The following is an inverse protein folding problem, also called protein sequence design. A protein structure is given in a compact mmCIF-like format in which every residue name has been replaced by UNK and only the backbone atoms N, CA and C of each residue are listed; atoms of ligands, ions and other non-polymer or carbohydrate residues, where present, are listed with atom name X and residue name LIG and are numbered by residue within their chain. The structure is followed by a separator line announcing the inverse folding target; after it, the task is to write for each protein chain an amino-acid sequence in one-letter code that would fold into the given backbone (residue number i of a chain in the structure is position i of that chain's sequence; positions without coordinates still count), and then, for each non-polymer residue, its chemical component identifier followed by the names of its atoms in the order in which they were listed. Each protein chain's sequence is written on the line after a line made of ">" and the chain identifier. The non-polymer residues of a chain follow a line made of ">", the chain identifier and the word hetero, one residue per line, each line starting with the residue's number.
data_IF_799140625494
#
_entry.id   IF_799140625494
#
_cell.length_a   1.000
_cell.length_b   1.000
_cell.length_c   1.000
_cell.angle_alpha   90.00
_cell.angle_beta   90.00
_cell.angle_gamma   90.00
#
_symmetry.space_group_name_H-M   'P 1'
#
loop_
_entity.id
_entity.type
_entity.pdbx_description
1 polymer ?
#
# COMPACT_ATOMS: atom_id res chain seq x y z
N UNK A 1 3.80 -19.16 -10.32
CA UNK A 1 3.18 -18.87 -9.19
C UNK A 1 2.48 -17.56 -8.95
N UNK A 2 1.56 -17.66 -8.79
CA UNK A 2 0.58 -15.98 -8.03
C UNK A 2 0.86 -15.77 -6.96
N UNK A 3 1.71 -14.27 -7.36
CA UNK A 3 2.20 -13.82 -5.84
C UNK A 3 1.03 -13.14 -5.41
N UNK A 4 -0.08 -12.45 -6.09
CA UNK A 4 -1.12 -11.71 -5.63
C UNK A 4 -2.70 -12.52 -6.35
N UNK A 5 -3.44 -12.90 -5.90
CA UNK A 5 -4.89 -13.41 -6.06
C UNK A 5 -6.02 -12.74 -5.60
N UNK A 6 -6.88 -12.12 -6.18
CA UNK A 6 -8.28 -11.66 -5.54
C UNK A 6 -9.49 -12.37 -6.82
N UNK A 7 -10.14 -12.60 -5.46
CA UNK A 7 -11.67 -13.41 -6.01
C UNK A 7 -12.68 -12.82 -5.36
N UNK A 8 -13.71 -13.10 -5.94
CA UNK A 8 -15.14 -12.05 -5.70
C UNK A 8 -15.17 -10.94 -5.41
N UNK A 9 -13.87 -10.37 -5.18
CA UNK A 9 -13.84 -8.68 -4.58
C UNK A 9 -14.90 -7.86 -4.44
N UNK A 10 -15.88 -7.40 -3.12
CA UNK A 10 -16.75 -6.76 -3.25
C UNK A 10 -16.40 -5.81 -2.31
N UNK A 11 -16.92 -4.42 -2.72
CA UNK A 11 -16.89 -3.03 -1.28
C UNK A 11 -17.70 -1.75 -1.44
N UNK A 12 -18.56 -2.42 -0.81
CA UNK A 12 -20.21 -1.42 -0.42
C UNK A 12 -19.63 -0.19 0.56
N UNK A 13 -19.77 0.98 0.26
CA UNK A 13 -19.67 2.39 1.52
C UNK A 13 -21.39 2.27 1.87
N UNK A 14 -21.13 2.65 2.90
CA UNK A 14 -22.83 2.79 3.64
C UNK A 14 -22.70 4.32 4.31
N UNK A 15 -23.31 5.12 3.99
CA UNK A 15 -23.42 6.65 4.73
C UNK A 15 -24.11 6.55 6.29
N UNK A 16 -23.63 6.74 7.18
CA UNK A 16 -23.86 6.71 8.52
C UNK A 16 -25.18 6.52 9.09
N UNK A 17 -25.98 7.71 8.04
CA UNK A 17 -27.27 8.10 8.37
C UNK A 17 -28.54 7.07 7.11
N UNK A 18 -27.85 5.99 6.97
CA UNK A 18 -28.69 4.70 6.32
C UNK A 18 -28.96 4.88 5.31
N UNK A 19 -28.88 5.78 4.22
CA UNK A 19 -29.72 6.70 3.16
C UNK A 19 -29.13 5.44 1.91
N UNK A 20 -27.69 5.90 1.71
CA UNK A 20 -26.94 5.81 0.26
C UNK A 20 -26.27 4.99 0.34
N UNK A 21 -26.19 3.53 -0.10
CA UNK A 21 -25.07 2.26 -0.72
C UNK A 21 -24.73 2.89 -1.84
N UNK A 22 -23.24 2.95 -2.11
CA UNK A 22 -22.25 2.87 -2.96
C UNK A 22 -21.24 1.78 -2.85
N UNK A 23 -21.42 0.68 -4.24
CA UNK A 23 -20.86 -0.31 -4.44
C UNK A 23 -19.83 0.30 -5.37
N UNK A 24 -19.00 -0.08 -4.87
CA UNK A 24 -17.47 0.62 -5.27
C UNK A 24 -16.80 -0.52 -5.96
N UNK A 25 -16.67 -1.51 -5.57
CA UNK A 25 -16.52 -3.12 -6.08
C UNK A 25 -17.28 -4.08 -6.67
N UNK A 26 -17.19 -4.51 -7.53
CA UNK A 26 -18.24 -5.62 -7.81
C UNK A 26 -17.51 -6.92 -8.50
N UNK A 27 -17.76 -8.08 -7.44
CA UNK A 27 -16.88 -9.41 -8.58
C UNK A 27 -15.95 -9.08 -9.15
N UNK A 28 -15.01 -8.26 -8.42
CA UNK A 28 -13.30 -8.42 -9.31
C UNK A 28 -12.69 -9.38 -8.87
N UNK A 29 -11.89 -10.20 -9.95
CA UNK A 29 -11.25 -11.32 -10.11
C UNK A 29 -10.08 -11.09 -10.78
N UNK A 30 -8.98 -11.38 -10.57
CA UNK A 30 -7.42 -11.24 -11.04
C UNK A 30 -6.60 -11.87 -10.75
N UNK A 31 -5.46 -12.16 -10.72
CA UNK A 31 -4.11 -12.69 -10.53
C UNK A 31 -3.01 -12.27 -11.10
N UNK A 32 -2.21 -12.00 -10.29
CA UNK A 32 -0.35 -11.37 -10.33
C UNK A 32 0.47 -12.06 -10.15
N UNK A 33 1.27 -12.58 -11.29
CA UNK A 33 2.46 -13.39 -11.65
C UNK A 33 3.30 -13.07 -10.76
N UNK A 34 4.25 -13.57 -9.82
CA UNK A 34 5.85 -12.97 -9.41
C UNK A 34 6.53 -12.23 -11.20
N UNK A 35 7.07 -11.11 -10.66
CA UNK A 35 7.55 -10.71 -12.03
C UNK A 35 6.83 -9.34 -12.64
N UNK A 36 5.12 -10.15 -12.61
CA UNK A 36 4.57 -9.41 -13.49
C UNK A 36 4.05 -7.70 -13.01
N UNK A 37 4.46 -6.92 -13.88
CA UNK A 37 3.68 -5.32 -14.06
C UNK A 37 2.63 -5.28 -14.70
N UNK A 38 1.55 -4.79 -13.46
CA UNK A 38 -0.51 -4.76 -13.96
C UNK A 38 -0.53 -3.11 -13.89
N UNK A 39 -1.05 -2.72 -15.50
CA UNK A 39 -1.39 -1.63 -14.97
C UNK A 39 -3.61 -1.59 -14.86
N UNK A 40 -3.66 -0.98 -14.07
CA UNK A 40 -5.30 -1.39 -13.23
C UNK A 40 -6.09 0.44 -14.05
N UNK A 41 -6.92 0.33 -14.94
CA UNK A 41 -7.20 1.70 -15.39
C UNK A 41 -8.88 1.48 -15.61
N UNK A 42 -9.31 2.80 -15.82
CA UNK A 42 -10.61 2.93 -15.42
C UNK A 42 -10.93 4.79 -15.76
N UNK A 43 -11.68 5.19 -15.84
CA UNK A 43 -12.48 6.57 -15.65
C UNK A 43 -12.14 6.79 -13.91
N UNK A 44 -12.55 8.13 -13.63
CA UNK A 44 -12.73 8.29 -12.15
C UNK A 44 -13.94 8.21 -11.27
N UNK A 45 -13.35 7.40 -10.63
CA UNK A 45 -14.66 7.30 -10.03
C UNK A 45 -14.81 5.48 -10.25
N UNK A 46 -14.17 4.39 -11.19
CA UNK A 46 -14.33 2.94 -11.27
C UNK A 46 -13.91 2.72 -10.15
N UNK A 47 -13.25 3.21 -8.72
CA UNK A 47 -12.98 2.08 -7.96
C UNK A 47 -11.47 1.84 -7.90
N UNK A 48 -10.72 2.60 -8.68
CA UNK A 48 -8.87 2.04 -8.63
C UNK A 48 -8.66 2.31 -7.29
N UNK A 49 -8.77 3.21 -7.10
CA UNK A 49 -8.61 3.78 -5.26
C UNK A 49 -8.70 3.13 -4.29
N UNK A 50 -9.99 2.74 -4.84
CA UNK A 50 -10.60 1.48 -3.41
C UNK A 50 -9.85 -0.10 -3.70
N UNK A 51 -9.79 -0.36 -4.73
CA UNK A 51 -9.13 -1.55 -5.05
C UNK A 51 -7.71 -1.58 -4.62
N UNK A 52 -6.91 -0.53 -4.21
CA UNK A 52 -5.43 0.01 -4.65
C UNK A 52 -5.18 -0.42 -2.79
N UNK A 53 -6.52 0.30 -2.13
CA UNK A 53 -6.40 0.58 -0.58
C UNK A 53 -6.45 -0.71 -0.42
N UNK A 54 -7.80 -1.49 -0.70
CA UNK A 54 -7.96 -3.23 0.05
C UNK A 54 -6.79 -3.91 -0.31
N UNK A 55 -6.29 -3.54 -1.82
CA UNK A 55 -4.66 -4.63 -1.76
C UNK A 55 -3.22 -4.08 -1.12
N UNK A 56 -3.26 -3.24 -0.44
CA UNK A 56 -2.55 -2.36 0.50
C UNK A 56 -2.34 -3.05 1.98
N UNK A 57 -4.21 -3.29 2.21
CA UNK A 57 -4.44 -3.39 3.17
C UNK A 57 -4.43 -2.52 4.39
N UNK A 58 -4.81 -1.11 3.30
CA UNK A 58 -5.52 -0.03 4.26
C UNK A 58 -7.00 -0.07 4.34
N UNK A 59 -7.60 -1.04 3.49
CA UNK A 59 -9.36 -1.14 3.59
C UNK A 59 -9.49 -2.17 3.99
N UNK A 60 -10.95 -2.49 4.24
CA UNK A 60 -11.41 -4.15 4.30
C UNK A 60 -12.36 -4.23 3.16
N UNK A 61 -12.24 -5.62 2.14
CA UNK A 61 -13.65 -5.40 1.36
C UNK A 61 -14.30 -6.04 1.88
N UNK A 62 -16.05 -5.98 1.80
CA UNK A 62 -17.06 -5.86 2.53
C UNK A 62 -17.48 -7.93 2.09
N UNK A 63 -16.80 -7.90 0.93
CA UNK A 63 -17.34 -9.72 0.80
C UNK A 63 -15.27 -10.06 0.02
N UNK A 64 -15.42 -11.18 -0.50
CA UNK A 64 -14.19 -11.70 -1.29
C UNK A 64 -12.88 -11.93 -0.90
N UNK A 65 -11.85 -12.62 -1.58
CA UNK A 65 -10.47 -12.96 -0.63
C UNK A 65 -9.77 -12.73 -1.43
N UNK A 66 -8.63 -12.17 -1.26
CA UNK A 66 -7.28 -11.54 -1.38
C UNK A 66 -6.17 -12.15 -0.75
N UNK A 67 -5.32 -12.39 -1.73
CA UNK A 67 -4.22 -13.57 -1.04
C UNK A 67 -3.21 -12.84 -1.46
N UNK A 68 -2.14 -12.53 -0.47
CA UNK A 68 -0.82 -11.85 -1.07
C UNK A 68 0.46 -12.72 -0.79
N UNK A 69 0.91 -12.99 -1.37
CA UNK A 69 2.18 -13.96 -1.05
C UNK A 69 2.15 -15.29 -0.08
N UNK A 70 0.87 -16.12 -0.61
CA UNK A 70 -0.06 -17.47 0.47
C UNK A 70 -1.14 -16.33 1.35
N UNK A 71 -0.42 -15.09 2.08
CA UNK A 71 -1.71 -15.10 2.71
C UNK A 71 -2.53 -14.47 2.77
N UNK A 72 -3.81 -14.57 3.21
CA UNK A 72 -5.48 -14.22 3.02
C UNK A 72 -5.31 -12.71 3.95
N UNK A 73 -5.84 -11.69 3.34
CA UNK A 73 -5.31 -10.27 4.16
C UNK A 73 -6.42 -10.46 5.17
N UNK A 74 -7.55 -11.18 5.06
CA UNK A 74 -8.76 -10.78 6.17
C UNK A 74 -8.37 -11.87 7.36
N UNK A 75 -7.50 -12.86 7.02
CA UNK A 75 -6.93 -13.25 8.13
C UNK A 75 -5.89 -12.56 9.11
N UNK A 76 -5.10 -11.79 9.07
CA UNK A 76 -4.26 -11.18 9.68
C UNK A 76 -4.80 -10.31 10.61
N UNK A 77 -4.07 -10.56 12.11
CA UNK A 77 -4.29 -9.59 13.03
C UNK A 77 -4.41 -8.06 12.50
N UNK A 78 -5.61 -7.28 13.36
CA UNK A 78 -5.82 -5.68 13.18
C UNK A 78 -4.10 -5.58 14.11
N UNK A 79 -3.18 -6.03 14.94
CA UNK A 79 -2.27 -5.46 15.82
C UNK A 79 -0.90 -6.07 14.73
N UNK A 80 -1.47 -6.62 13.69
CA UNK A 80 -0.04 -6.96 13.07
C UNK A 80 -0.20 -6.82 11.37
N UNK A 81 -1.50 -5.89 11.28
CA UNK A 81 -1.75 -5.50 9.54
C UNK A 81 -0.48 -4.33 9.47
N UNK A 82 -0.38 -3.19 10.33
CA UNK A 82 1.26 -2.10 9.86
C UNK A 82 2.10 -2.82 10.01
N UNK A 83 2.66 -3.77 10.15
CA UNK A 83 3.83 -4.97 10.19
C UNK A 83 3.68 -5.13 9.11
N UNK A 84 2.40 -6.38 8.80
CA UNK A 84 2.54 -6.95 7.36
C UNK A 84 2.84 -5.75 6.56
N UNK A 85 2.00 -4.94 6.27
CA UNK A 85 2.54 -3.59 5.32
C UNK A 85 3.71 -3.18 5.14
N UNK A 86 4.12 -2.79 5.92
CA UNK A 86 5.94 -2.50 6.14
C UNK A 86 7.00 -3.75 5.69
N UNK A 87 6.43 -4.77 5.68
CA UNK A 87 7.45 -5.69 5.71
C UNK A 87 6.89 -6.43 4.19
N UNK A 88 6.07 -6.26 3.54
CA UNK A 88 5.95 -7.16 2.59
C UNK A 88 5.31 -6.04 1.44
N UNK A 89 4.95 -4.49 1.27
CA UNK A 89 4.34 -3.98 0.44
C UNK A 89 5.27 -2.61 0.47
N UNK A 90 5.35 -2.64 -1.07
CA UNK A 90 5.73 -1.02 -1.38
C UNK A 90 5.27 -0.42 -1.99
N UNK A 91 4.46 1.29 -1.48
CA UNK A 91 3.31 2.22 -1.62
C UNK A 91 4.11 3.79 -2.15
N UNK A 92 3.57 3.74 -3.34
CA UNK A 92 3.58 4.89 -4.41
C UNK A 92 2.28 5.99 -4.32
N UNK A 93 1.83 6.65 -3.02
CA UNK A 93 0.61 7.58 -2.96
C UNK A 93 0.48 8.71 -3.95
N UNK A 94 -0.69 8.73 -4.29
CA UNK A 94 -0.47 9.63 -5.37
C UNK A 94 -0.59 11.05 -4.81
N UNK A 95 -0.77 11.41 -3.69
CA UNK A 95 -0.13 13.11 -3.19
C UNK A 95 1.21 12.40 -1.88
N UNK A 96 1.66 13.74 -1.71
CA UNK A 96 3.23 12.92 -0.84
C UNK A 96 3.31 12.55 0.00
N UNK A 97 2.03 13.01 0.89
CA UNK A 97 1.97 11.99 2.70
C UNK A 97 3.35 11.95 3.95
N UNK A 98 4.01 13.43 3.29
CA UNK A 98 5.42 13.59 3.79
C UNK A 98 5.01 14.49 5.20
N UNK A 99 6.04 14.11 6.56
CA UNK A 99 5.55 15.24 7.50
C UNK A 99 6.13 16.32 7.80
N UNK A 100 5.77 17.38 7.28
CA UNK A 100 6.06 18.65 6.95
C UNK A 100 7.13 19.47 8.25
N UNK A 101 7.15 18.79 9.95
CA UNK A 101 8.21 18.92 10.36
C UNK A 101 9.49 18.34 10.48
N UNK A 102 9.80 17.10 9.53
CA UNK A 102 10.37 16.48 9.31
C UNK A 102 11.75 17.07 7.97
N UNK A 103 12.63 16.50 8.12
CA UNK A 103 13.28 16.82 7.19
C UNK A 103 13.38 15.58 6.11
N UNK A 104 13.77 15.75 4.59
CA UNK A 104 13.29 14.94 3.32
C UNK A 104 14.11 13.44 3.95
N UNK A 105 15.42 13.50 4.50
CA UNK A 105 16.19 11.92 5.23
C UNK A 105 14.96 11.97 6.28
N UNK A 106 14.65 12.45 7.06
CA UNK A 106 13.84 12.04 8.54
C UNK A 106 12.61 10.92 7.73
N UNK A 107 11.97 11.57 6.55
CA UNK A 107 10.71 10.94 6.25
C UNK A 107 10.89 9.98 5.64
N UNK A 108 12.27 9.83 4.66
CA UNK A 108 12.46 8.98 4.09
C UNK A 108 12.84 7.27 5.30
N UNK A 109 13.57 7.52 6.23
CA UNK A 109 14.05 6.91 7.39
C UNK A 109 12.87 6.53 8.06
N UNK A 110 11.95 7.07 8.36
CA UNK A 110 10.79 6.68 8.85
C UNK A 110 10.26 5.32 8.90
N UNK A 111 10.17 4.16 8.01
CA UNK A 111 9.98 2.96 8.23
C UNK A 111 10.93 2.41 8.87
N UNK A 112 11.77 2.80 8.74
CA UNK A 112 13.69 1.72 8.93
C UNK A 112 13.78 1.84 10.12
N UNK A 113 13.03 3.26 11.04
CA UNK A 113 13.16 3.31 12.33
C UNK A 113 11.77 2.48 12.93
N UNK A 114 10.71 2.56 12.04
CA UNK A 114 9.90 1.72 12.96
C UNK A 114 10.30 0.13 12.68
N UNK A 115 11.10 -0.44 12.12
CA UNK A 115 11.52 -1.31 11.68
C UNK A 115 12.45 -1.54 12.86
N UNK A 116 13.07 -0.75 13.48
CA UNK A 116 14.26 -1.14 14.01
C UNK A 116 15.65 -1.51 13.58
N UNK A 117 16.03 -0.66 12.61
CA UNK A 117 17.01 -0.72 11.87
C UNK A 117 18.26 0.26 12.30
N UNK A 118 19.21 -0.13 12.43
CA UNK A 118 20.12 0.87 13.17
C UNK A 118 20.27 1.87 11.85
N UNK A 119 21.14 3.45 11.73
CA UNK A 119 21.27 4.30 11.55
C UNK A 119 22.22 4.22 10.23
N UNK A 120 23.17 3.37 10.75
CA UNK A 120 24.25 2.79 9.11
C UNK A 120 23.73 1.97 8.41
N UNK A 121 23.00 0.92 8.68
CA UNK A 121 22.12 0.86 7.55
C UNK A 121 21.60 1.65 6.72
N UNK A 122 20.36 2.26 7.47
CA UNK A 122 19.46 3.24 6.61
C UNK A 122 20.45 4.00 5.85
N UNK A 123 21.50 4.65 6.34
CA UNK A 123 22.48 5.68 5.21
C UNK A 123 23.10 5.00 4.33
N UNK A 124 23.43 3.70 4.15
CA UNK A 124 23.91 2.53 3.06
C UNK A 124 22.72 2.36 2.00
N UNK A 125 21.27 2.10 2.79
CA UNK A 125 20.51 2.00 1.89
C UNK A 125 20.00 3.52 1.33
N UNK A 126 20.03 4.33 1.90
CA UNK A 126 19.45 5.27 0.96
C UNK A 126 20.65 6.79 -0.11
N UNK A 127 21.52 6.35 0.72
CA UNK A 127 22.69 7.25 -0.47
C UNK A 127 23.23 6.76 -1.71
N UNK A 128 23.02 5.77 -2.17
CA UNK A 128 22.89 5.25 -3.63
C UNK A 128 21.61 5.45 -4.53
N UNK A 129 20.79 5.67 -3.89
CA UNK A 129 19.21 6.02 -4.10
C UNK A 129 18.94 6.96 -4.57
N UNK A 130 19.54 8.21 -3.31
CA UNK A 130 19.46 9.74 -3.61
C UNK A 130 20.18 10.24 -4.85
N UNK A 131 21.32 9.56 -4.75
CA UNK A 131 22.03 10.11 -6.38
C UNK A 131 21.50 9.36 -7.59
N UNK A 132 21.09 8.32 -7.24
CA UNK A 132 20.17 8.00 -8.53
C UNK A 132 19.05 8.86 -9.27
N UNK A 133 18.03 9.65 -7.59
CA UNK A 133 17.18 10.26 -8.38
C UNK A 133 17.92 11.86 -8.14
N UNK A 134 19.11 12.04 -7.71
CA UNK A 134 19.31 13.72 -8.06
C UNK A 134 19.10 14.73 -7.05
N UNK A 135 18.40 13.85 -5.23
CA UNK A 135 17.85 14.33 -4.63
C UNK A 135 18.94 14.01 -2.92
N UNK A 136 20.34 14.04 -3.60
CA UNK A 136 21.33 13.84 -2.10
C UNK A 136 21.32 15.23 -1.44
N UNK A 137 21.31 16.52 -2.33
CA UNK A 137 21.25 18.15 -2.13
C UNK A 137 20.09 18.38 -1.01
N UNK A 138 18.95 17.95 -0.85
CA UNK A 138 17.49 18.03 -0.84
C UNK A 138 17.25 17.52 0.70
N UNK A 139 18.04 16.19 1.11
CA UNK A 139 18.16 15.10 2.24
C UNK A 139 17.80 15.63 3.65
N UNK A 140 18.54 16.89 3.72
CA UNK A 140 18.68 17.64 4.76
C UNK A 140 17.63 18.71 5.06
N UNK A 141 16.89 18.89 3.76
CA UNK A 141 15.65 20.63 3.84
C UNK A 141 14.52 19.96 4.30
#
# INVERSE_FOLDING_TARGET
>A
MSILEVSGLRKVYTTRLGGNRVEALRNVNFSVENGEYVAIMGESGSGKTTLLNILAALDKPTSGVVVLDGQNLAKIKESQVATFRRDNLGFVFQDFNLLDTFSLEDNIYLPLVLAGRPYREMKERLDPIAQRLGITELLKK
#
